data_IF_459364799572
#
_entry.id   IF_459364799572
#
_cell.length_a   1.000
_cell.length_b   1.000
_cell.length_c   1.000
_cell.angle_alpha   90.00
_cell.angle_beta   90.00
_cell.angle_gamma   90.00
#
_symmetry.space_group_name_H-M   'P 1'
#
loop_
_entity.id
_entity.type
_entity.pdbx_description
1 polymer ?
#
# COMPACT_ATOMS: atom_id res chain seq x y z
N UNK A 1 -1.88 17.94 40.77
CA UNK A 1 -1.07 18.02 39.68
C UNK A 1 -0.60 16.76 39.66
N UNK A 2 -0.97 15.61 38.99
CA UNK A 2 -0.52 14.36 39.54
C UNK A 2 0.56 14.07 38.45
N UNK A 3 1.52 13.95 39.11
CA UNK A 3 2.79 13.06 37.81
C UNK A 3 2.08 12.13 37.58
N UNK A 4 1.67 11.86 36.51
CA UNK A 4 1.89 10.64 35.69
C UNK A 4 2.84 9.76 35.42
N UNK A 5 2.76 8.71 36.22
CA UNK A 5 4.17 7.57 36.49
C UNK A 5 3.91 7.46 35.03
N UNK A 6 5.96 7.26 34.70
CA UNK A 6 6.43 7.18 33.70
C UNK A 6 5.55 5.80 32.62
N UNK A 7 5.13 4.84 33.52
CA UNK A 7 4.73 3.34 32.83
C UNK A 7 3.37 3.96 31.62
N UNK A 8 2.48 4.38 32.67
CA UNK A 8 1.64 4.77 31.65
C UNK A 8 1.41 5.29 30.35
N UNK A 9 2.60 6.65 30.21
CA UNK A 9 3.12 6.89 28.76
C UNK A 9 3.72 5.74 27.98
N UNK A 10 4.32 5.10 28.87
CA UNK A 10 4.95 3.78 28.04
C UNK A 10 3.88 2.82 27.49
N UNK A 11 3.01 2.83 27.96
CA UNK A 11 1.59 1.69 27.57
C UNK A 11 1.09 2.78 26.48
N UNK A 12 0.63 3.72 26.54
CA UNK A 12 0.08 4.69 25.63
C UNK A 12 0.65 4.74 24.14
N UNK A 13 2.24 4.66 24.27
CA UNK A 13 3.20 4.89 23.63
C UNK A 13 3.18 3.68 22.45
N UNK A 14 3.25 2.65 23.72
CA UNK A 14 3.41 1.05 22.67
C UNK A 14 2.01 0.53 21.85
N UNK A 15 0.75 0.76 22.34
CA UNK A 15 -0.61 0.93 21.57
C UNK A 15 -0.52 1.29 20.83
N UNK A 16 0.12 2.74 20.44
CA UNK A 16 0.20 3.23 19.37
C UNK A 16 1.05 2.52 18.12
N UNK A 17 2.20 2.41 18.90
CA UNK A 17 3.28 2.05 17.56
C UNK A 17 2.57 0.74 17.11
N UNK A 18 1.97 -0.25 17.99
CA UNK A 18 1.76 -1.27 17.69
C UNK A 18 0.18 -1.20 16.86
N UNK A 19 -0.82 -0.48 16.93
CA UNK A 19 -1.51 0.12 15.68
C UNK A 19 -1.49 0.65 14.59
N UNK A 20 -0.26 1.45 14.90
CA UNK A 20 0.82 1.65 13.31
C UNK A 20 1.06 0.82 12.61
N UNK A 21 1.92 -0.17 13.45
CA UNK A 21 1.98 -1.74 12.41
C UNK A 21 1.49 -2.47 11.95
N UNK A 22 0.34 -2.56 12.42
CA UNK A 22 -1.06 -3.25 11.71
C UNK A 22 -1.70 -2.75 10.59
N UNK A 23 -1.94 -1.51 11.30
CA UNK A 23 -2.30 -0.58 9.67
C UNK A 23 -1.53 -0.15 8.37
N UNK A 24 -0.13 -0.01 8.74
CA UNK A 24 0.59 -0.36 8.07
C UNK A 24 0.68 -1.80 7.17
N UNK A 25 0.85 -2.83 7.71
CA UNK A 25 0.61 -4.02 7.39
C UNK A 25 -0.90 -4.31 6.32
N UNK A 26 -1.91 -3.76 6.92
CA UNK A 26 -3.43 -3.88 6.65
C UNK A 26 -2.96 -2.94 5.01
N UNK A 27 -2.45 -2.04 5.22
CA UNK A 27 -2.24 -1.17 3.82
C UNK A 27 -1.18 -1.33 2.68
N UNK A 28 -0.08 -2.11 3.13
CA UNK A 28 0.50 -3.12 2.12
C UNK A 28 0.21 -4.01 1.43
N UNK A 29 -0.77 -5.38 2.17
CA UNK A 29 -1.65 -6.28 1.72
C UNK A 29 -2.70 -5.86 1.10
N UNK A 30 -3.36 -4.94 1.30
CA UNK A 30 -4.90 -4.24 0.59
C UNK A 30 -4.65 -3.45 -0.56
N UNK A 31 -3.50 -2.85 -0.80
CA UNK A 31 -2.97 -2.27 -1.85
C UNK A 31 -2.13 -3.09 -3.29
N UNK A 32 -3.82 -3.31 -4.09
CA UNK A 32 -3.83 -3.72 -5.42
C UNK A 32 -3.46 -2.83 -6.01
N UNK A 33 -2.20 -2.44 -6.25
CA UNK A 33 -1.85 -1.23 -7.82
C UNK A 33 -2.72 -1.84 -9.38
N UNK A 34 -3.38 -1.25 -9.22
CA UNK A 34 -4.61 -0.94 -10.70
C UNK A 34 -3.68 -1.60 -11.42
N UNK A 35 -3.76 -2.91 -12.37
CA UNK A 35 -3.26 -3.75 -13.94
C UNK A 35 -3.59 -1.98 -14.55
N UNK A 36 -1.92 -1.44 -15.19
CA UNK A 36 -2.42 -0.31 -15.46
C UNK A 36 -2.71 -1.33 -17.40
N UNK A 37 -4.15 -0.80 -17.63
CA UNK A 37 -4.39 -1.03 -18.58
C UNK A 37 -3.88 -0.70 -19.83
N UNK A 38 -2.33 -1.41 -20.23
CA UNK A 38 -1.71 -0.82 -21.54
C UNK A 38 -2.75 -1.98 -22.67
N UNK A 39 -3.30 -1.42 -22.89
CA UNK A 39 -3.72 -1.90 -23.80
C UNK A 39 -2.90 -1.49 -25.34
N UNK A 40 -1.91 -2.19 -25.14
CA UNK A 40 -1.14 -2.59 -26.41
C UNK A 40 -1.61 -3.08 -27.73
N UNK A 41 -2.51 -2.50 -28.35
CA UNK A 41 -3.32 -2.98 -29.32
C UNK A 41 -1.76 -2.96 -30.31
N UNK A 42 -1.35 -3.62 -30.65
CA UNK A 42 -0.27 -4.00 -31.82
C UNK A 42 -0.67 -4.00 -33.27
N UNK A 43 -1.36 -2.31 -33.84
CA UNK A 43 -1.77 -2.31 -34.57
C UNK A 43 -0.72 -2.77 -35.54
N UNK A 44 -1.13 -4.12 -35.97
CA UNK A 44 0.00 -4.81 -36.88
C UNK A 44 -0.86 -4.87 -38.28
N UNK A 45 -0.82 -3.83 -38.82
CA UNK A 45 -1.30 -3.46 -40.40
C UNK A 45 -0.90 -4.63 -41.12
N UNK A 46 -1.66 -5.58 -41.51
CA UNK A 46 -1.06 -6.69 -42.58
C UNK A 46 -0.74 -5.64 -44.06
N UNK A 47 0.59 -5.56 -43.84
CA UNK A 47 1.57 -4.84 -45.30
C UNK A 47 0.74 -6.28 -46.47
N UNK A 48 -0.48 -5.96 -46.91
CA UNK A 48 -0.23 -7.01 -48.37
C UNK A 48 0.76 -6.71 -49.19
N UNK A 49 2.10 -7.17 -49.07
CA UNK A 49 2.99 -7.43 -50.19
C UNK A 49 2.25 -8.38 -50.92
N UNK A 50 1.96 -7.51 -52.15
CA UNK A 50 1.61 -8.48 -53.49
C UNK A 50 3.15 -8.17 -53.99
N UNK A 51 4.21 -8.79 -54.01
CA UNK A 51 5.00 -9.83 -55.22
C UNK A 51 4.39 -10.15 -56.38
#
# INVERSE_FOLDING_TARGET
MPQMAPIWWTSVSSSIIMAMMITSSIIYFTYQPEKVKKSHTINVKSKNWKW
#
